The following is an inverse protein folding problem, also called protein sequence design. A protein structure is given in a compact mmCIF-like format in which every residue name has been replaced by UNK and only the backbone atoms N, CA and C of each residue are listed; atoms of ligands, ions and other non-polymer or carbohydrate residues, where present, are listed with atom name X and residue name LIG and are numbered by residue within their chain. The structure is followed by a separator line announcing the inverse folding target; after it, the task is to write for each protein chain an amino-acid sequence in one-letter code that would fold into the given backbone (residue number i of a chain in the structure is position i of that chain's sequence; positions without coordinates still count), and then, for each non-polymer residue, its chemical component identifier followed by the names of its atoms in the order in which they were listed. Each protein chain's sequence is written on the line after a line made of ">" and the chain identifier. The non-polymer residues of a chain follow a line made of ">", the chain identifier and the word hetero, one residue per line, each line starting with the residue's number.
data_IF_130152582562
#
_entry.id   IF_130152582562
#
_cell.length_a   1.000
_cell.length_b   1.000
_cell.length_c   1.000
_cell.angle_alpha   90.00
_cell.angle_beta   90.00
_cell.angle_gamma   90.00
#
_symmetry.space_group_name_H-M   'P 1'
#
loop_
_entity.id
_entity.type
_entity.pdbx_description
1 polymer ?
#
# COMPACT_ATOMS: atom_id res chain seq x y z
N UNK A 1 2.89 -14.19 23.20
CA UNK A 1 3.69 -15.25 23.37
C UNK A 1 5.58 -14.71 23.37
N UNK A 2 4.86 -13.08 23.95
CA UNK A 2 6.44 -12.11 23.60
C UNK A 2 7.65 -12.48 22.51
N UNK A 3 6.72 -12.81 21.28
CA UNK A 3 7.40 -13.01 19.89
C UNK A 3 7.38 -11.64 19.24
N UNK A 4 8.33 -11.08 18.28
CA UNK A 4 7.80 -10.56 17.19
C UNK A 4 7.10 -10.36 16.09
N UNK A 5 6.06 -9.67 16.02
CA UNK A 5 5.37 -9.97 14.88
C UNK A 5 5.54 -9.23 13.47
N UNK A 6 6.12 -10.10 12.52
CA UNK A 6 6.46 -9.95 11.21
C UNK A 6 5.45 -9.61 10.01
N UNK A 7 5.44 -8.64 9.58
CA UNK A 7 4.56 -8.31 8.24
C UNK A 7 5.49 -8.42 7.05
N UNK A 8 5.13 -9.68 6.47
CA UNK A 8 5.23 -10.22 4.96
C UNK A 8 4.87 -9.94 4.13
N UNK A 9 5.62 -9.29 2.71
CA UNK A 9 5.26 -8.64 1.70
C UNK A 9 6.15 -8.64 0.55
N UNK A 10 5.40 -8.04 -0.63
CA UNK A 10 6.01 -8.46 -2.02
C UNK A 10 6.14 -6.89 -2.67
N UNK A 11 7.38 -6.79 -3.25
CA UNK A 11 7.85 -5.72 -4.05
C UNK A 11 8.53 -6.82 -5.25
N UNK A 12 8.11 -6.18 -6.41
CA UNK A 12 6.80 -5.37 -7.06
C UNK A 12 5.47 -6.59 -6.84
N UNK A 13 4.19 -5.71 -6.66
CA UNK A 13 3.07 -6.26 -6.73
C UNK A 13 3.43 -7.89 -7.55
N UNK A 14 2.88 -8.80 -6.66
CA UNK A 14 2.96 -10.63 -7.67
C UNK A 14 2.31 -10.56 -8.63
N UNK A 15 1.03 -10.16 -8.64
CA UNK A 15 0.14 -9.76 -10.41
C UNK A 15 0.91 -9.32 -11.35
N UNK A 16 2.16 -8.46 -11.13
CA UNK A 16 2.60 -7.55 -12.33
C UNK A 16 3.88 -8.53 -12.87
N UNK A 17 4.36 -9.21 -11.98
CA UNK A 17 5.22 -10.55 -12.40
C UNK A 17 4.20 -11.32 -13.29
N UNK A 18 3.56 -12.72 -12.19
CA UNK A 18 2.79 -13.79 -12.55
C UNK A 18 1.15 -13.68 -12.43
N UNK A 19 0.59 -12.34 -12.52
CA UNK A 19 -0.72 -12.40 -12.55
C UNK A 19 -1.44 -12.02 -13.69
N UNK A 20 -3.02 -12.12 -13.84
CA UNK A 20 -3.69 -11.39 -14.42
C UNK A 20 -3.41 -9.93 -15.37
N UNK A 21 -3.88 -9.35 -16.34
CA UNK A 21 -3.20 -8.03 -16.47
C UNK A 21 -4.49 -7.48 -15.41
N UNK A 22 -4.06 -6.25 -14.20
CA UNK A 22 -5.20 -5.69 -13.59
C UNK A 22 -4.70 -4.60 -12.93
N UNK A 23 -5.37 -3.75 -12.64
CA UNK A 23 -5.18 -2.73 -11.58
C UNK A 23 -3.99 -3.13 -10.61
N UNK A 24 -2.44 -2.60 -10.55
CA UNK A 24 -1.90 -2.90 -9.12
C UNK A 24 -0.90 -1.87 -8.62
N UNK A 25 -1.69 -0.55 -9.14
CA UNK A 25 -1.28 0.82 -8.80
C UNK A 25 -1.01 0.72 -7.37
N UNK A 26 0.21 1.24 -6.75
CA UNK A 26 0.06 1.29 -5.22
C UNK A 26 -0.50 2.27 -4.58
N UNK A 27 -1.25 1.53 -3.57
CA UNK A 27 -2.16 2.22 -2.36
C UNK A 27 -1.42 2.82 -1.74
N UNK A 28 -0.14 2.81 -0.86
CA UNK A 28 1.04 3.08 -0.34
C UNK A 28 2.24 2.96 -0.52
N UNK A 29 2.93 3.93 -0.16
CA UNK A 29 5.05 3.73 -0.76
C UNK A 29 4.95 2.99 0.47
N UNK A 30 6.11 2.01 -0.09
CA UNK A 30 6.76 0.91 1.16
C UNK A 30 7.31 1.60 2.18
N UNK A 31 7.51 2.90 3.00
CA UNK A 31 7.63 3.82 4.13
C UNK A 31 6.36 4.01 4.55
N UNK A 32 6.04 4.26 4.04
CA UNK A 32 4.27 4.62 4.46
C UNK A 32 3.42 3.09 4.87
N UNK A 33 3.85 1.98 4.30
CA UNK A 33 3.47 0.63 4.68
C UNK A 33 3.86 0.01 5.77
N UNK A 34 5.64 0.38 6.35
CA UNK A 34 5.83 0.48 7.08
C UNK A 34 5.40 0.92 8.50
N UNK A 35 5.26 2.18 8.33
CA UNK A 35 5.09 3.56 9.19
C UNK A 35 3.24 2.66 9.76
N UNK A 36 2.48 2.35 9.12
CA UNK A 36 0.74 2.22 9.10
C UNK A 36 1.44 0.84 10.13
N UNK A 37 2.10 -0.12 9.36
CA UNK A 37 2.26 -1.40 10.35
C UNK A 37 2.45 -1.21 11.40
N UNK A 38 3.42 -0.34 12.14
CA UNK A 38 4.15 0.16 13.19
C UNK A 38 2.68 0.59 14.10
N UNK A 39 2.14 1.36 13.04
CA UNK A 39 0.93 2.23 14.06
C UNK A 39 0.01 0.95 14.48
N UNK A 40 -0.24 -0.16 13.81
CA UNK A 40 -0.59 -1.51 14.02
C UNK A 40 0.16 -2.58 14.58
N UNK A 41 1.13 -2.13 15.60
CA UNK A 41 1.72 -2.91 16.07
C UNK A 41 2.42 -3.85 15.49
N UNK A 42 3.29 -4.10 14.78
CA UNK A 42 3.76 -4.52 13.65
C UNK A 42 5.19 -4.05 14.52
N UNK A 43 6.11 -5.14 14.78
CA UNK A 43 7.64 -4.61 14.63
C UNK A 43 8.78 -4.71 13.63
N UNK A 44 8.01 -5.23 12.74
CA UNK A 44 9.22 -5.98 11.59
C UNK A 44 8.38 -5.64 9.88
N UNK A 45 8.80 -5.24 9.18
CA UNK A 45 8.44 -5.36 7.78
C UNK A 45 9.11 -6.55 7.13
N UNK A 46 9.00 -7.68 6.38
CA UNK A 46 9.74 -7.99 5.46
C UNK A 46 9.23 -8.12 4.06
N UNK A 47 10.06 -7.24 3.17
CA UNK A 47 9.75 -6.94 1.71
C UNK A 47 10.13 -8.18 0.98
N UNK A 48 9.44 -8.85 0.11
CA UNK A 48 10.53 -9.85 -0.12
C UNK A 48 10.07 -9.59 -1.90
N UNK A 49 11.67 -9.36 -2.76
CA UNK A 49 11.55 -8.69 -4.40
C UNK A 49 10.79 -9.98 -4.81
N UNK A 50 9.57 -10.13 -5.53
CA UNK A 50 8.87 -10.59 -6.32
C UNK A 50 9.26 -10.61 -7.67
N UNK A 51 10.32 -12.10 -8.00
CA UNK A 51 10.84 -12.13 -9.38
C UNK A 51 10.02 -13.32 -9.92
N UNK A 52 10.53 -13.96 -10.98
CA UNK A 52 9.97 -14.89 -11.80
C UNK A 52 10.73 -16.02 -10.75
N UNK A 53 11.44 -16.12 -10.11
CA UNK A 53 12.02 -17.51 -9.35
C UNK A 53 11.01 -17.71 -8.54
N UNK A 54 10.72 -16.48 -7.55
CA UNK A 54 9.79 -16.33 -6.22
C UNK A 54 8.51 -16.81 -7.22
N UNK A 55 8.01 -16.25 -8.19
CA UNK A 55 6.69 -16.93 -8.88
C UNK A 55 6.40 -17.80 -9.00
N UNK A 56 7.57 -19.03 -9.65
CA UNK A 56 8.05 -19.88 -9.86
C UNK A 56 7.78 -21.05 -8.68
N UNK A 57 8.01 -20.73 -7.48
CA UNK A 57 8.32 -21.55 -6.52
C UNK A 57 6.89 -22.06 -5.70
N UNK A 58 7.32 -23.06 -5.45
CA UNK A 58 5.99 -23.95 -4.86
C UNK A 58 5.63 -23.89 -3.54
N UNK A 59 4.27 -23.86 -3.02
CA UNK A 59 3.76 -23.56 -1.95
C UNK A 59 4.32 -24.23 -0.93
N UNK A 60 4.76 -25.85 -1.01
CA UNK A 60 5.74 -26.07 0.44
C UNK A 60 7.24 -25.64 0.13
N UNK A 61 7.70 -25.45 -0.76
CA UNK A 61 9.23 -24.69 -0.41
C UNK A 61 9.49 -23.63 -0.07
N UNK A 62 8.58 -22.67 -0.61
CA UNK A 62 7.97 -21.13 0.16
C UNK A 62 7.94 -20.98 1.77
N UNK A 63 6.81 -22.16 1.70
CA UNK A 63 6.22 -21.98 3.32
C UNK A 63 7.90 -22.84 4.13
N UNK A 64 8.57 -23.61 3.60
CA UNK A 64 9.74 -23.76 4.37
C UNK A 64 10.61 -23.21 4.39
N UNK A 65 11.10 -22.55 3.06
CA UNK A 65 12.46 -21.50 2.77
C UNK A 65 11.96 -20.19 3.74
N UNK A 66 11.09 -19.29 3.49
CA UNK A 66 11.10 -18.17 3.90
C UNK A 66 10.27 -18.17 5.33
N UNK A 67 8.96 -19.21 5.33
CA UNK A 67 8.31 -19.45 6.76
C UNK A 67 9.14 -19.65 8.21
N UNK A 68 9.57 -20.91 7.90
CA UNK A 68 10.44 -22.05 8.94
C UNK A 68 11.62 -21.22 8.95
N UNK A 69 12.57 -21.32 7.61
CA UNK A 69 14.18 -21.53 7.92
C UNK A 69 14.32 -19.90 7.95
N UNK A 70 13.71 -19.15 7.29
CA UNK A 70 14.41 -18.20 7.43
C UNK A 70 13.22 -16.74 8.33
N UNK A 71 11.94 -17.33 8.59
CA UNK A 71 11.39 -16.05 10.24
C UNK A 71 10.95 -17.30 11.18
N UNK A 72 11.16 -18.42 11.50
CA UNK A 72 11.04 -19.56 12.31
C UNK A 72 9.82 -19.04 12.81
N UNK A 73 8.93 -18.78 12.16
CA UNK A 73 7.54 -18.72 12.65
C UNK A 73 6.66 -20.06 13.27
N UNK A 74 6.69 -19.01 14.18
CA UNK A 74 5.50 -20.21 15.31
C UNK A 74 4.07 -19.70 15.29
N UNK A 75 3.64 -19.07 14.55
CA UNK A 75 2.49 -18.39 14.33
C UNK A 75 2.10 -17.71 13.18
N UNK A 76 0.88 -18.16 12.34
CA UNK A 76 1.00 -17.52 10.85
C UNK A 76 -0.80 -17.15 11.04
N UNK A 77 -0.77 -15.77 10.67
CA UNK A 77 -2.18 -14.75 10.56
C UNK A 77 -2.13 -14.70 8.98
N UNK A 78 -3.17 -14.78 8.21
CA UNK A 78 -3.40 -14.73 7.45
C UNK A 78 -4.86 -14.46 6.78
N UNK A 79 -5.50 -13.94 5.58
CA UNK A 79 -6.26 -13.92 5.08
C UNK A 79 -7.46 -15.35 5.11
N UNK A 80 -8.76 -15.58 5.31
CA UNK A 80 -9.14 -16.64 4.83
C UNK A 80 -9.18 -17.42 3.68
N UNK A 81 -9.32 -16.57 2.42
CA UNK A 81 -8.49 -16.69 1.34
C UNK A 81 -7.73 -16.40 0.42
N UNK A 82 -6.61 -16.45 1.65
CA UNK A 82 -4.94 -16.40 1.38
C UNK A 82 -4.65 -17.66 0.50
N UNK A 83 -3.58 -16.80 -0.70
CA UNK A 83 -2.80 -17.88 -2.18
C UNK A 83 -1.48 -17.74 -2.38
N UNK A 84 -1.05 -18.57 -2.02
CA UNK A 84 0.25 -18.41 -2.21
C UNK A 84 1.45 -19.64 -3.21
N UNK A 85 2.24 -18.97 -3.22
CA UNK A 85 3.40 -20.14 -4.14
C UNK A 85 2.69 -20.09 -5.43
N UNK A 86 3.76 -21.21 -6.43
CA UNK A 86 3.60 -21.36 -8.04
C UNK A 86 1.52 -20.85 -8.41
N UNK A 87 0.98 -20.30 -9.38
CA UNK A 87 -0.02 -20.56 -9.75
C UNK A 87 -1.27 -19.96 -8.47
N UNK A 88 -0.72 -19.65 -7.74
CA UNK A 88 -1.68 -19.25 -6.08
C UNK A 88 -2.34 -21.12 -5.58
N UNK A 89 -1.19 -22.07 -5.98
CA UNK A 89 -1.57 -23.58 -5.14
C UNK A 89 -1.82 -23.66 -3.81
N UNK A 90 -1.26 -22.52 -3.18
CA UNK A 90 -0.71 -22.87 -1.74
C UNK A 90 -2.04 -22.01 -1.21
N UNK A 91 -2.70 -22.09 0.08
CA UNK A 91 -3.66 -21.88 1.05
C UNK A 91 -3.86 -22.13 2.34
N UNK A 92 -4.62 -21.35 2.76
CA UNK A 92 -4.88 -22.06 4.87
C UNK A 92 -5.10 -23.53 5.10
N UNK A 93 -5.31 -24.25 4.03
CA UNK A 93 -5.60 -25.52 4.40
C UNK A 93 -4.29 -26.07 4.08
N UNK A 94 -2.83 -25.45 3.18
CA UNK A 94 -1.91 -26.12 3.14
C UNK A 94 -0.94 -25.36 4.31
N UNK A 95 -0.83 -24.34 4.68
CA UNK A 95 -0.19 -24.32 6.02
C UNK A 95 -0.73 -24.93 7.09
N UNK A 96 -2.21 -25.12 7.34
CA UNK A 96 -2.38 -25.94 8.76
C UNK A 96 -1.87 -27.59 8.09
N UNK A 97 -1.85 -27.94 7.36
CA UNK A 97 -1.19 -29.21 7.14
C UNK A 97 0.50 -29.76 7.70
N UNK A 98 1.05 -28.31 6.95
CA UNK A 98 2.47 -28.64 7.30
C UNK A 98 2.80 -27.80 8.62
N UNK A 99 1.76 -27.30 9.55
CA UNK A 99 1.94 -27.21 11.09
C UNK A 99 2.56 -27.91 12.13
N UNK A 100 1.62 -29.17 11.62
CA UNK A 100 2.40 -30.72 12.99
C UNK A 100 4.13 -30.56 12.58
N UNK A 101 4.21 -30.64 11.53
CA UNK A 101 5.70 -30.70 11.37
C UNK A 101 6.78 -29.69 11.77
N UNK A 102 6.38 -28.66 11.10
CA UNK A 102 7.32 -27.24 10.99
C UNK A 102 6.91 -26.51 12.34
N UNK A 103 5.86 -26.58 13.48
CA UNK A 103 5.61 -25.98 14.51
C UNK A 103 5.09 -24.82 14.46
N UNK A 104 4.39 -24.33 13.60
CA UNK A 104 3.75 -23.71 13.93
C UNK A 104 2.05 -23.40 13.88
N UNK A 105 1.29 -22.83 14.18
CA UNK A 105 -0.22 -22.77 14.60
C UNK A 105 -0.56 -21.75 13.52
N UNK A 106 -1.77 -21.66 13.00
CA UNK A 106 -2.38 -20.80 11.40
C UNK A 106 -3.46 -20.67 11.81
N UNK A 107 -4.06 -19.09 11.92
CA UNK A 107 -4.78 -17.95 12.21
C UNK A 107 -5.70 -17.78 10.65
N UNK A 108 -6.81 -18.09 10.38
CA UNK A 108 -7.56 -17.27 9.21
C UNK A 108 -7.88 -16.65 9.59
N UNK A 109 -8.09 -15.04 9.55
CA UNK A 109 -8.66 -13.85 9.68
C UNK A 109 -10.03 -13.57 8.64
N UNK A 110 -10.96 -13.48 9.38
CA UNK A 110 -12.32 -13.58 8.22
C UNK A 110 -12.31 -12.24 7.72
N UNK A 111 -12.70 -12.52 6.47
CA UNK A 111 -12.85 -11.17 5.60
C UNK A 111 -13.92 -10.09 6.37
N UNK A 112 -13.35 -8.96 6.80
CA UNK A 112 -14.51 -7.81 6.99
C UNK A 112 -15.32 -7.45 6.28
N UNK A 113 -16.47 -7.15 5.88
CA UNK A 113 -17.54 -6.13 4.75
C UNK A 113 -17.55 -5.07 6.33
N UNK A 114 -16.97 -3.70 5.13
CA UNK A 114 -17.74 -2.36 5.63
C UNK A 114 -18.82 -2.12 5.14
N UNK A 115 -20.09 -2.00 5.62
CA UNK A 115 -20.98 -1.29 5.12
C UNK A 115 -21.87 -2.27 3.93
N UNK A 116 -21.31 -3.59 4.47
CA UNK A 116 -21.84 -4.92 3.61
C UNK A 116 -21.27 -5.36 2.53
N UNK A 117 -20.02 -4.68 2.66
CA UNK A 117 -18.67 -4.16 0.98
C UNK A 117 -17.88 -5.20 1.55
N UNK A 118 -17.40 -6.18 1.01
CA UNK A 118 -16.37 -6.63 1.08
C UNK A 118 -15.31 -5.55 0.93
N UNK A 119 -14.13 -4.89 1.38
CA UNK A 119 -13.09 -4.51 1.69
C UNK A 119 -11.91 -5.00 0.60
N UNK A 120 -11.49 -4.47 -0.13
CA UNK A 120 -10.21 -5.13 -1.06
C UNK A 120 -9.58 -3.70 -1.47
N UNK A 121 -8.20 -3.91 -1.64
CA UNK A 121 -7.25 -3.09 -2.93
C UNK A 121 -7.65 -2.77 -3.81
N UNK A 122 -8.36 -4.27 -4.36
CA UNK A 122 -9.30 -3.51 -6.27
C UNK A 122 -10.08 -2.56 -6.09
N UNK A 123 -11.09 -2.69 -4.83
CA UNK A 123 -12.24 -1.80 -4.68
C UNK A 123 -11.53 -0.81 -4.58
N UNK A 124 -10.71 -0.44 -3.33
CA UNK A 124 -10.03 0.99 -3.14
C UNK A 124 -9.30 1.42 -4.66
N UNK A 125 -8.72 1.21 -5.32
CA UNK A 125 -8.52 1.23 -6.57
C UNK A 125 -9.61 2.00 -7.79
N UNK A 126 -10.67 1.25 -7.68
CA UNK A 126 -11.88 0.95 -8.15
C UNK A 126 -12.91 2.84 -7.71
N UNK A 127 -12.47 2.72 -6.61
CA UNK A 127 -12.86 4.23 -6.36
C UNK A 127 -12.50 5.28 -6.52
N UNK A 128 -11.08 4.91 -6.30
CA UNK A 128 -9.40 6.51 -6.51
C UNK A 128 -10.07 6.42 -8.67
N UNK A 129 -10.07 5.39 -9.34
CA UNK A 129 -10.13 5.96 -10.51
C UNK A 129 -11.67 6.46 -11.01
N UNK A 130 -12.59 6.47 -10.21
CA UNK A 130 -13.61 6.62 -10.21
C UNK A 130 -14.57 8.31 -9.56
N UNK A 131 -12.93 8.54 -8.84
CA UNK A 131 -13.23 9.93 -8.18
C UNK A 131 -13.39 9.65 -6.87
N UNK A 132 -13.83 8.64 -6.29
CA UNK A 132 -14.73 8.83 -5.04
C UNK A 132 -13.63 8.53 -3.81
N UNK A 133 -12.98 9.54 -3.71
CA UNK A 133 -12.23 9.40 -2.56
C UNK A 133 -12.26 9.01 -1.19
N UNK A 134 -13.81 9.67 -0.56
CA UNK A 134 -14.31 9.31 0.38
C UNK A 134 -14.92 7.78 0.42
N UNK A 135 -15.03 7.15 -0.48
CA UNK A 135 -15.61 5.71 -0.58
C UNK A 135 -14.20 4.88 -0.11
N UNK A 136 -13.16 5.59 -0.87
CA UNK A 136 -11.61 4.83 -1.26
C UNK A 136 -11.05 5.08 0.55
N UNK A 137 -11.42 5.84 1.47
CA UNK A 137 -11.10 6.58 2.48
C UNK A 137 -11.77 5.47 3.36
N UNK A 138 -12.91 5.45 3.86
CA UNK A 138 -13.45 4.27 4.20
C UNK A 138 -13.37 2.74 4.44
N UNK A 139 -13.12 2.57 3.07
CA UNK A 139 -12.47 1.19 3.20
C UNK A 139 -11.20 0.77 3.34
N UNK A 140 -10.41 2.00 3.65
CA UNK A 140 -9.52 2.61 3.93
C UNK A 140 -9.01 2.62 5.80
N UNK A 141 -9.61 3.00 5.95
CA UNK A 141 -10.12 3.17 7.57
C UNK A 141 -9.29 4.90 7.54
N UNK A 142 -8.97 5.57 7.11
CA UNK A 142 -8.03 6.57 6.59
C UNK A 142 -7.73 7.60 5.24
N UNK A 143 -8.10 8.44 5.20
CA UNK A 143 -7.51 9.05 3.85
C UNK A 143 -6.38 8.63 2.70
N UNK A 144 -6.78 8.45 1.49
CA UNK A 144 -5.76 7.91 0.31
C UNK A 144 -4.56 9.31 0.84
N UNK A 145 -3.44 8.33 0.48
CA UNK A 145 -2.35 9.53 0.55
C UNK A 145 -1.53 9.46 -0.85
N UNK A 146 -1.34 10.38 -1.54
CA UNK A 146 0.08 10.72 -2.52
C UNK A 146 1.16 11.49 -1.73
N UNK A 147 2.31 10.27 -2.03
CA UNK A 147 3.72 10.71 -1.50
C UNK A 147 4.47 11.73 -2.48
N UNK A 148 5.10 12.21 -2.53
CA UNK A 148 6.29 12.87 -3.29
C UNK A 148 6.90 13.83 -3.39
N UNK A 149 7.19 14.54 -4.49
CA UNK A 149 8.53 15.45 -4.19
C UNK A 149 7.69 16.81 -5.12
N UNK A 150 7.58 17.74 -4.19
CA UNK A 150 7.09 19.46 -5.60
C UNK A 150 7.97 20.03 -6.48
N UNK A 151 7.44 19.48 -7.85
CA UNK A 151 8.61 20.86 -8.38
C UNK A 151 7.62 21.91 -8.88
N UNK A 152 8.97 22.68 -9.65
CA UNK A 152 8.27 23.76 -10.14
C UNK A 152 7.14 23.60 -11.73
N UNK A 153 5.77 23.84 -11.55
CA UNK A 153 5.17 23.76 -12.80
C UNK A 153 5.49 24.66 -13.79
N UNK A 154 6.14 24.43 -14.80
CA UNK A 154 6.62 25.15 -15.69
C UNK A 154 5.54 26.11 -16.42
N UNK A 155 6.08 27.33 -15.77
CA UNK A 155 4.95 28.46 -16.47
C UNK A 155 3.68 29.09 -15.93
N UNK A 156 3.09 28.30 -14.86
CA UNK A 156 2.37 28.81 -13.63
C UNK A 156 2.78 28.75 -11.99
N UNK A 157 2.10 29.85 -11.64
CA UNK A 157 2.41 30.39 -9.74
C UNK A 157 1.74 28.91 -9.34
N UNK A 158 2.65 27.88 -9.16
CA UNK A 158 2.21 26.36 -8.42
C UNK A 158 3.43 25.07 -8.96
N UNK A 159 3.29 23.92 -8.15
CA UNK A 159 4.09 22.92 -8.34
C UNK A 159 3.45 21.90 -8.93
N UNK A 160 4.12 20.54 -8.99
CA UNK A 160 3.46 19.56 -9.46
C UNK A 160 3.89 18.80 -8.40
N UNK A 161 3.01 17.73 -8.34
CA UNK A 161 3.32 16.61 -6.62
C UNK A 161 4.30 15.54 -7.65
N UNK A 162 5.63 15.41 -7.91
CA UNK A 162 5.95 14.26 -8.49
C UNK A 162 5.85 12.79 -7.50
N UNK A 163 4.75 11.46 -8.02
CA UNK A 163 5.01 10.58 -6.77
C UNK A 163 6.05 10.44 -6.11
N UNK A 164 6.59 9.40 -5.04
CA UNK A 164 7.83 8.76 -4.72
C UNK A 164 7.73 7.38 -5.36
N UNK A 165 6.35 6.89 -5.23
CA UNK A 165 6.52 5.64 -6.34
C UNK A 165 5.75 6.04 -7.86
N UNK A 166 6.68 5.75 -8.80
CA UNK A 166 5.80 5.91 -10.29
C UNK A 166 4.27 5.26 -10.44
N UNK A 167 4.14 4.16 -9.65
CA UNK A 167 3.30 2.89 -9.86
C UNK A 167 1.97 3.85 -8.82
N UNK A 168 2.01 4.82 -8.19
CA UNK A 168 0.71 5.23 -6.97
C UNK A 168 -0.76 5.79 -7.92
N UNK A 169 -1.27 4.86 -6.75
CA UNK A 169 -2.54 5.20 -7.79
C UNK A 169 -2.79 6.59 -7.45
N UNK A 170 -3.25 7.37 -8.12
CA UNK A 170 -3.72 8.40 -8.63
C UNK A 170 -5.42 8.54 -8.82
N UNK A 171 -6.05 9.55 -7.86
CA UNK A 171 -7.44 9.44 -8.25
C UNK A 171 -7.87 10.63 -9.31
N UNK A 172 -9.27 10.18 -9.98
CA UNK A 172 -9.33 10.27 -11.30
C UNK A 172 -9.67 11.76 -11.30
N UNK A 173 -9.23 12.49 -12.28
CA UNK A 173 -9.71 13.73 -12.99
C UNK A 173 -10.31 14.56 -12.30
N UNK A 174 -9.93 15.71 -11.65
CA UNK A 174 -10.89 16.25 -10.82
C UNK A 174 -10.26 17.57 -9.87
N UNK A 175 -11.58 18.08 -8.82
CA UNK A 175 -10.98 18.94 -8.09
C UNK A 175 -10.47 18.05 -6.35
N UNK A 176 -9.77 18.65 -5.95
CA UNK A 176 -9.61 18.00 -4.55
C UNK A 176 -9.09 18.59 -3.45
N UNK A 177 -10.24 18.63 -2.11
CA UNK A 177 -9.33 19.23 -1.06
C UNK A 177 -8.69 18.11 -0.44
N UNK A 178 -7.32 18.42 -0.01
CA UNK A 178 -6.88 17.47 0.58
C UNK A 178 -5.81 17.93 1.85
N UNK A 179 -5.48 17.13 2.43
CA UNK A 179 -4.45 17.95 3.55
C UNK A 179 -2.94 17.50 3.56
N UNK A 180 -2.09 18.78 3.72
CA UNK A 180 -0.47 18.12 3.54
C UNK A 180 -0.56 17.44 4.58
N UNK A 181 0.89 16.72 4.44
CA UNK A 181 1.60 16.55 5.55
C UNK A 181 2.53 16.30 5.52
N UNK A 182 3.86 17.16 6.51
CA UNK A 182 5.41 16.89 6.13
C UNK A 182 6.01 16.06 7.03
N UNK A 183 7.20 15.30 6.90
CA UNK A 183 7.95 14.36 7.86
C UNK A 183 8.13 14.62 8.77
N UNK A 184 8.46 16.02 8.83
CA UNK A 184 9.07 16.60 10.20
C UNK A 184 8.22 17.36 10.80
N UNK A 185 6.73 17.74 10.38
CA UNK A 185 6.46 19.00 10.64
C UNK A 185 4.36 18.74 11.29
N UNK A 186 4.17 17.36 11.03
CA UNK A 186 2.66 17.12 11.49
C UNK A 186 2.01 18.34 10.33
N UNK A 187 1.03 17.71 10.73
CA UNK A 187 -0.44 18.20 9.90
C UNK A 187 -0.10 19.98 9.48
N UNK A 188 -0.66 20.04 7.95
CA UNK A 188 -0.08 21.14 7.43
C UNK A 188 -1.97 21.72 6.62
N UNK A 189 -1.49 22.51 6.07
CA UNK A 189 -2.78 23.62 5.36
C UNK A 189 -3.58 22.50 4.97
N UNK A 190 -5.42 22.91 4.41
CA UNK A 190 -5.89 22.20 3.79
C UNK A 190 -5.61 22.89 2.84
N UNK A 191 -5.58 22.10 1.24
CA UNK A 191 -5.26 22.83 0.24
C UNK A 191 -6.57 22.44 -1.09
N UNK A 192 -6.71 22.92 -2.49
CA UNK A 192 -7.83 22.14 -3.23
C UNK A 192 -6.36 22.28 -4.29
N UNK A 193 -6.61 20.94 -4.95
CA UNK A 193 -5.11 20.82 -5.55
C UNK A 193 -6.24 20.11 -6.99
N UNK A 194 -5.21 20.26 -8.05
CA UNK A 194 -5.97 19.28 -9.10
C UNK A 194 -5.20 18.51 -9.92
N UNK A 195 -5.88 17.13 -9.82
CA UNK A 195 -5.82 16.06 -11.03
C UNK A 195 -6.07 16.32 -12.14
N UNK A 196 -5.02 16.14 -12.91
CA UNK A 196 -5.73 16.58 -14.37
C UNK A 196 -5.70 15.01 -15.20
N UNK A 197 -5.65 15.06 -16.52
CA UNK A 197 -6.26 14.43 -17.49
C UNK A 197 -4.52 13.25 -17.72
N UNK A 198 -3.68 13.77 -17.36
CA UNK A 198 -2.08 13.21 -17.48
C UNK A 198 -1.60 12.65 -16.02
N UNK A 199 -3.15 12.10 -15.24
CA UNK A 199 -1.94 12.04 -13.65
C UNK A 199 -0.94 13.06 -13.13
N UNK A 200 -0.93 14.06 -13.49
CA UNK A 200 -0.62 15.44 -13.00
C UNK A 200 -1.16 16.10 -11.63
N UNK A 201 -0.52 15.58 -10.58
CA UNK A 201 -1.73 16.61 -8.71
C UNK A 201 -1.10 18.02 -9.64
N UNK A 202 -1.49 18.93 -9.48
CA UNK A 202 -1.55 20.29 -9.36
C UNK A 202 -1.57 20.90 -8.19
N UNK A 203 -0.42 21.42 -7.46
CA UNK A 203 -0.67 22.07 -6.02
C UNK A 203 -0.24 23.31 -5.80
N UNK A 204 -1.07 24.56 -5.51
CA UNK A 204 -1.46 25.41 -5.59
C UNK A 204 -0.56 26.27 -4.56
N UNK A 205 1.03 25.57 -4.58
CA UNK A 205 1.95 26.11 -3.19
C UNK A 205 3.52 26.26 -4.56
N UNK A 206 3.97 27.25 -4.01
CA UNK A 206 5.37 28.02 -4.64
C UNK A 206 6.42 26.86 -4.16
N UNK A 207 7.35 26.30 -5.40
CA UNK A 207 7.99 25.48 -5.46
C UNK A 207 9.29 25.54 -4.88
N UNK A 208 9.32 24.31 -3.70
CA UNK A 208 9.96 24.62 -2.24
C UNK A 208 11.27 25.14 -2.33
N UNK A 209 11.91 26.14 -2.21
CA UNK A 209 13.69 26.39 -2.01
C UNK A 209 14.41 25.52 -1.05
N UNK A 210 15.19 24.85 -1.64
CA UNK A 210 16.22 24.21 -0.87
C UNK A 210 16.63 24.59 0.88
N UNK A 211 16.30 23.64 1.69
CA UNK A 211 16.25 24.51 3.14
C UNK A 211 15.00 25.23 3.90
N UNK A 212 13.67 24.71 2.87
CA UNK A 212 12.66 25.56 3.30
C UNK A 212 11.76 24.43 4.02
N UNK A 213 10.82 24.77 4.71
CA UNK A 213 10.18 23.87 5.30
C UNK A 213 8.88 22.84 3.96
N UNK A 214 9.48 23.49 3.13
CA UNK A 214 8.69 22.21 1.68
C UNK A 214 9.82 21.41 1.42
N UNK A 215 11.39 22.06 1.70
CA UNK A 215 12.08 20.79 1.09
C UNK A 215 12.06 19.24 1.34
N UNK A 216 11.92 18.37 0.80
CA UNK A 216 11.81 17.11 1.03
C UNK A 216 10.47 16.43 0.56
N UNK A 217 10.28 15.24 1.13
CA UNK A 217 8.85 14.77 0.36
C UNK A 217 7.64 15.02 1.73
N UNK A 218 6.49 15.75 0.45
CA UNK A 218 4.82 15.66 0.96
C UNK A 218 4.17 14.16 1.28
N UNK A 219 3.24 14.46 1.84
CA UNK A 219 2.55 13.86 1.50
C UNK A 219 0.92 14.95 1.15
N UNK A 220 0.00 14.21 -0.04
CA UNK A 220 -1.27 14.70 0.30
C UNK A 220 -2.14 13.61 0.75
N UNK A 221 -3.01 14.18 1.96
CA UNK A 221 -4.29 13.21 2.34
C UNK A 221 -5.23 13.99 1.48
N UNK A 222 -6.21 12.34 0.60
CA UNK A 222 -7.00 13.25 -0.32
C UNK A 222 -8.60 13.05 0.83
N UNK A 223 -9.53 14.20 0.99
CA UNK A 223 -10.48 14.39 1.71
C UNK A 223 -11.33 14.06 1.49
N UNK A 224 -12.09 15.18 0.13
CA UNK A 224 -13.03 14.78 -0.17
C UNK A 224 -12.95 15.64 -1.77
N UNK A 225 -13.88 15.46 -3.03
CA UNK A 225 -13.96 16.06 -4.05
C UNK A 225 -14.36 17.83 -3.85
N UNK A 226 -14.06 18.75 -4.59
CA UNK A 226 -14.17 20.10 -4.50
C UNK A 226 -15.37 20.24 -5.49
#
# INVERSE_FOLDING_TARGET
>A
LGLPVVLLTFDPHPARVAGPARDTSALTSPQRRADLAGESGIDRVLELAFDQDLAGETADSFARRVLDDGLHAMSIVVGEDFRFGSRGRGDVALLRALGPELGWTVTAAPLHPHAGVRCSSTRVRQALAAGDVLGAADMLGRPHRLEGNLLAAGGTAGSVLHPSDPTAAIPAPGLYRVGVTRAVAGPGPLLLVQVTDRDQVLVPLPTPRPGTAWSGPVGLDFLEPA
#
